data_IF_513459163399
#
_entry.id   IF_513459163399
#
_cell.length_a   1.000
_cell.length_b   1.000
_cell.length_c   1.000
_cell.angle_alpha   90.00
_cell.angle_beta   90.00
_cell.angle_gamma   90.00
#
_symmetry.space_group_name_H-M   'P 1'
#
loop_
_entity.id
_entity.type
_entity.pdbx_description
1 polymer ?
#
# COMPACT_ATOMS: atom_id res chain seq x y z
N UNK A 1 -43.87 -59.94 42.58
CA UNK A 1 -42.69 -60.34 43.92
C UNK A 1 -41.82 -59.06 44.36
N UNK A 2 -42.61 -58.04 44.93
CA UNK A 2 -42.33 -57.86 46.44
C UNK A 2 -41.09 -56.62 46.40
N UNK A 3 -41.58 -55.64 46.17
CA UNK A 3 -41.63 -54.78 47.59
C UNK A 3 -40.76 -53.35 47.89
N UNK A 4 -41.07 -52.17 47.71
CA UNK A 4 -40.89 -51.44 48.62
C UNK A 4 -39.47 -50.53 48.96
N UNK A 5 -39.32 -49.74 49.35
CA UNK A 5 -39.13 -49.07 50.58
C UNK A 5 -38.92 -47.24 50.44
N UNK A 6 -39.67 -46.45 51.33
CA UNK A 6 -39.78 -45.19 51.13
C UNK A 6 -38.55 -45.09 51.69
N UNK A 7 -37.85 -43.65 51.28
CA UNK A 7 -37.50 -42.66 52.11
C UNK A 7 -37.60 -41.08 51.82
N UNK A 8 -38.00 -40.12 52.23
CA UNK A 8 -38.10 -38.96 52.46
C UNK A 8 -37.06 -38.04 52.98
N UNK A 9 -36.38 -37.52 52.31
CA UNK A 9 -36.57 -36.13 53.43
C UNK A 9 -36.01 -34.99 52.95
N UNK A 10 -36.35 -33.79 53.43
CA UNK A 10 -37.02 -32.81 53.37
C UNK A 10 -35.90 -31.59 52.68
N UNK A 11 -36.53 -30.29 52.39
CA UNK A 11 -35.80 -29.39 52.72
C UNK A 11 -34.46 -28.45 52.45
N UNK A 12 -34.77 -27.41 51.76
CA UNK A 12 -33.32 -26.67 51.64
C UNK A 12 -33.60 -26.20 50.34
N UNK A 13 -34.80 -25.37 50.02
CA UNK A 13 -34.65 -23.82 49.78
C UNK A 13 -33.63 -22.54 50.25
N UNK A 14 -32.37 -22.76 49.81
CA UNK A 14 -31.55 -21.50 49.97
C UNK A 14 -32.13 -20.38 49.18
N UNK A 15 -33.14 -20.13 49.55
CA UNK A 15 -33.28 -18.48 49.18
C UNK A 15 -32.00 -17.31 48.71
N UNK A 16 -31.15 -17.23 47.85
CA UNK A 16 -29.65 -16.68 48.02
C UNK A 16 -30.94 -15.03 47.52
N UNK A 17 -31.46 -14.52 48.22
CA UNK A 17 -31.40 -13.07 48.10
C UNK A 17 -29.86 -12.49 47.85
N UNK A 18 -30.05 -12.50 46.14
CA UNK A 18 -29.29 -11.43 45.73
C UNK A 18 -29.16 -10.15 46.47
N UNK A 19 -28.45 -9.63 47.20
CA UNK A 19 -28.74 -8.12 47.73
C UNK A 19 -28.66 -7.34 46.42
N UNK A 20 -29.32 -6.60 46.59
CA UNK A 20 -29.82 -5.26 45.16
C UNK A 20 -28.81 -4.19 45.21
N UNK A 21 -27.67 -4.05 46.34
CA UNK A 21 -26.66 -3.31 46.32
C UNK A 21 -25.00 -4.06 45.52
N UNK A 22 -24.98 -5.08 45.62
CA UNK A 22 -23.77 -6.09 44.92
C UNK A 22 -23.90 -5.94 43.11
N UNK A 23 -25.44 -5.23 42.89
CA UNK A 23 -25.36 -5.56 41.31
C UNK A 23 -25.71 -3.84 41.09
N UNK A 24 -26.08 -2.68 41.59
CA UNK A 24 -25.86 -1.78 41.41
C UNK A 24 -24.26 -1.26 41.74
N UNK A 25 -23.84 -1.65 42.48
CA UNK A 25 -21.88 -1.46 42.52
C UNK A 25 -21.45 -1.82 41.45
N UNK A 26 -21.84 -3.29 40.41
CA UNK A 26 -21.35 -3.76 39.58
C UNK A 26 -21.96 -2.88 38.28
N UNK A 27 -23.10 -2.44 37.90
CA UNK A 27 -23.70 -1.57 37.54
C UNK A 27 -23.12 -0.13 37.18
N UNK A 28 -22.80 0.22 38.51
CA UNK A 28 -21.96 1.83 38.36
C UNK A 28 -21.00 1.46 38.46
N UNK A 29 -19.95 0.46 38.22
CA UNK A 29 -18.49 0.25 37.68
C UNK A 29 -18.69 0.14 36.27
N UNK A 30 -19.62 -0.39 35.97
CA UNK A 30 -19.61 -0.46 34.35
C UNK A 30 -20.19 0.72 33.70
N UNK A 31 -21.12 1.66 34.30
CA UNK A 31 -20.95 2.97 33.57
C UNK A 31 -19.62 3.37 34.58
N UNK A 32 -18.83 3.79 35.11
CA UNK A 32 -17.81 4.50 35.47
C UNK A 32 -16.94 4.13 34.80
N UNK A 33 -17.02 2.68 34.31
CA UNK A 33 -15.70 2.72 33.15
C UNK A 33 -16.15 2.78 31.54
N UNK A 34 -17.62 2.79 31.38
CA UNK A 34 -18.24 3.30 30.22
C UNK A 34 -17.58 5.64 29.96
N UNK A 35 -17.96 6.10 31.16
CA UNK A 35 -17.43 7.39 31.54
C UNK A 35 -16.56 7.90 31.65
N UNK A 36 -15.24 6.76 32.03
CA UNK A 36 -13.91 7.05 31.81
C UNK A 36 -13.53 7.22 30.87
N UNK A 37 -13.95 6.60 29.38
CA UNK A 37 -13.56 6.20 28.30
C UNK A 37 -13.93 7.88 27.51
N UNK A 38 -14.52 8.65 27.90
CA UNK A 38 -14.98 10.08 27.68
C UNK A 38 -14.45 11.04 28.50
N UNK A 39 -12.97 10.60 28.04
CA UNK A 39 -12.11 11.96 28.70
C UNK A 39 -12.86 13.29 28.06
N UNK A 40 -12.89 14.33 28.92
CA UNK A 40 -13.69 15.66 28.04
C UNK A 40 -11.97 15.80 27.78
N UNK A 41 -12.26 17.43 26.51
CA UNK A 41 -11.52 17.37 25.81
C UNK A 41 -10.29 18.21 26.39
N UNK A 42 -10.25 18.59 27.59
CA UNK A 42 -9.10 18.93 28.77
C UNK A 42 -8.22 17.44 29.18
N UNK A 43 -8.30 16.32 29.18
CA UNK A 43 -7.67 15.33 29.53
C UNK A 43 -6.71 14.41 28.82
N UNK A 44 -7.44 15.07 27.33
CA UNK A 44 -6.38 14.80 25.73
C UNK A 44 -5.24 15.60 25.30
N UNK A 45 -4.84 16.40 26.38
CA UNK A 45 -3.37 17.27 26.23
C UNK A 45 -2.22 16.04 26.69
N UNK A 46 -2.14 15.19 25.99
CA UNK A 46 -0.71 14.62 26.15
C UNK A 46 -0.15 15.22 26.35
N UNK A 47 1.08 15.51 27.28
CA UNK A 47 2.31 16.36 27.22
C UNK A 47 3.41 15.58 26.27
N UNK A 48 3.28 16.36 25.73
CA UNK A 48 4.39 16.22 24.29
C UNK A 48 5.94 15.44 24.76
N UNK A 49 5.45 15.15 25.83
CA UNK A 49 6.66 13.52 26.50
C UNK A 49 7.05 13.14 26.14
N UNK A 50 5.86 12.47 24.86
CA UNK A 50 6.17 11.06 24.65
C UNK A 50 6.66 11.01 22.81
N UNK A 51 6.97 12.43 22.56
CA UNK A 51 7.61 11.96 21.15
C UNK A 51 8.95 11.78 20.98
N UNK A 52 9.44 10.62 20.12
CA UNK A 52 11.37 9.96 20.51
C UNK A 52 11.92 11.01 20.16
N UNK A 53 12.97 11.40 20.49
CA UNK A 53 13.91 11.98 20.05
C UNK A 53 14.67 11.67 18.81
N UNK A 54 14.33 12.70 18.10
CA UNK A 54 14.78 11.84 16.67
C UNK A 54 16.22 13.32 16.07
N UNK A 55 16.81 11.98 15.84
CA UNK A 55 17.98 12.34 15.10
C UNK A 55 17.85 13.29 13.94
N UNK A 56 18.22 14.68 13.72
CA UNK A 56 18.05 14.99 13.00
C UNK A 56 19.40 15.32 11.64
N UNK A 57 18.94 14.58 10.72
CA UNK A 57 19.80 14.33 9.38
C UNK A 57 19.81 15.07 8.14
N UNK A 58 20.70 15.63 7.75
CA UNK A 58 20.27 16.56 7.23
C UNK A 58 21.55 16.25 5.92
N UNK A 59 20.68 16.12 4.46
CA UNK A 59 21.53 16.35 3.41
C UNK A 59 21.51 17.27 2.26
N UNK A 60 22.73 17.77 1.82
CA UNK A 60 22.06 18.94 0.42
C UNK A 60 21.64 19.92 1.14
N UNK A 61 21.90 20.50 2.36
CA UNK A 61 21.50 21.26 3.00
C UNK A 61 20.05 21.59 3.59
N UNK A 62 19.57 20.18 3.26
CA UNK A 62 17.66 19.78 3.52
C UNK A 62 17.73 18.62 4.33
N UNK A 63 17.06 19.55 6.44
CA UNK A 63 17.00 18.86 7.09
C UNK A 63 15.35 17.93 6.81
N UNK A 64 15.89 16.78 7.76
CA UNK A 64 14.57 15.56 7.70
C UNK A 64 13.57 16.33 8.52
N UNK A 65 13.57 17.15 9.19
CA UNK A 65 12.71 17.68 10.17
C UNK A 65 11.53 19.35 9.30
N UNK A 66 12.15 19.17 8.12
CA UNK A 66 11.76 20.41 7.10
C UNK A 66 10.19 19.76 6.79
N UNK A 67 9.23 20.69 6.54
CA UNK A 67 8.27 20.51 5.83
C UNK A 67 8.49 19.66 3.97
N UNK A 68 9.54 20.57 3.48
CA UNK A 68 9.86 20.14 2.03
C UNK A 68 10.47 17.87 2.51
N UNK A 69 10.70 18.14 3.40
CA UNK A 69 11.68 16.62 3.43
C UNK A 69 10.20 15.79 3.63
N UNK A 70 9.37 16.19 4.32
CA UNK A 70 8.39 15.25 5.09
C UNK A 70 7.19 15.21 3.58
N UNK A 71 7.22 16.48 2.47
CA UNK A 71 6.73 15.89 1.21
C UNK A 71 7.36 15.45 0.17
N UNK A 72 8.62 15.54 0.29
CA UNK A 72 9.34 14.17 -0.77
C UNK A 72 9.01 12.98 -0.29
N UNK A 73 8.76 12.31 1.25
CA UNK A 73 9.16 10.93 1.86
C UNK A 73 7.45 11.07 1.49
N UNK A 74 6.69 11.65 1.29
CA UNK A 74 5.19 11.18 0.90
C UNK A 74 4.71 10.97 -0.13
N UNK A 75 5.89 12.05 -1.28
CA UNK A 75 5.72 11.69 -2.85
C UNK A 75 6.19 10.66 -3.39
N UNK A 76 7.86 10.28 -2.35
CA UNK A 76 8.49 8.85 -2.77
C UNK A 76 7.48 7.84 -2.29
N UNK A 77 7.22 8.07 -1.36
CA UNK A 77 5.92 6.63 -0.88
C UNK A 77 5.24 6.38 -1.56
N UNK A 78 4.08 6.74 -2.28
CA UNK A 78 2.91 7.65 -3.11
C UNK A 78 3.48 6.58 -4.23
N UNK A 79 4.30 6.96 -5.05
CA UNK A 79 5.31 6.62 -6.26
C UNK A 79 5.29 5.49 -6.48
N UNK A 80 5.17 4.65 -7.06
CA UNK A 80 5.70 3.14 -6.67
C UNK A 80 6.09 2.58 -8.68
N UNK A 81 6.20 1.39 -8.04
CA UNK A 81 5.94 0.36 -9.60
C UNK A 81 4.90 0.38 -10.13
N UNK A 82 3.64 0.59 -9.60
CA UNK A 82 2.06 0.42 -9.73
C UNK A 82 1.79 1.78 -10.60
N UNK A 83 2.54 2.78 -10.25
CA UNK A 83 2.06 3.73 -11.65
C UNK A 83 2.45 3.75 -12.72
N UNK A 84 3.39 3.00 -12.97
CA UNK A 84 4.02 2.34 -14.45
C UNK A 84 3.13 1.81 -15.76
N UNK A 85 1.76 1.33 -14.74
CA UNK A 85 1.19 0.30 -15.48
C UNK A 85 -0.05 0.72 -15.78
N UNK A 86 -0.33 2.51 -14.84
CA UNK A 86 -1.70 3.13 -15.61
C UNK A 86 -1.70 3.54 -17.20
N UNK A 87 -0.17 3.85 -17.73
CA UNK A 87 -0.75 3.58 -19.52
C UNK A 87 -1.32 2.75 -20.01
N UNK A 88 -1.46 1.50 -19.49
CA UNK A 88 -2.36 -0.07 -19.88
C UNK A 88 -4.09 0.73 -19.44
N UNK A 89 -3.97 0.80 -18.51
CA UNK A 89 -5.65 1.23 -18.39
C UNK A 89 -6.20 2.52 -19.24
N UNK A 90 -5.20 3.18 -19.56
CA UNK A 90 -5.71 4.46 -20.22
C UNK A 90 -5.84 3.64 -22.20
N UNK A 91 -5.15 2.72 -22.06
CA UNK A 91 -5.52 1.87 -23.84
C UNK A 91 -6.62 1.06 -23.65
N UNK A 92 -6.74 0.57 -22.68
CA UNK A 92 -7.85 -0.56 -22.38
C UNK A 92 -8.89 0.24 -22.31
N UNK A 93 -9.20 0.87 -21.83
CA UNK A 93 -10.54 1.37 -20.89
C UNK A 93 -10.76 2.96 -22.07
N UNK A 94 -9.93 3.26 -22.89
CA UNK A 94 -10.50 4.46 -23.56
C UNK A 94 -9.82 6.15 -22.38
N UNK A 95 -9.75 7.17 -22.96
CA UNK A 95 -9.68 8.36 -22.40
C UNK A 95 -10.98 9.05 -21.22
N UNK A 96 -11.74 9.02 -21.86
CA UNK A 96 -12.82 9.56 -20.85
C UNK A 96 -13.11 8.78 -19.80
N UNK A 97 -13.13 7.27 -19.94
CA UNK A 97 -13.30 6.44 -18.63
C UNK A 97 -12.16 6.17 -17.77
N UNK A 98 -10.84 6.59 -18.25
CA UNK A 98 -9.63 6.41 -17.52
C UNK A 98 -9.35 7.60 -16.44
N UNK A 99 -10.08 9.13 -17.25
CA UNK A 99 -10.19 10.53 -16.69
C UNK A 99 -11.26 10.03 -14.99
N UNK A 100 -12.25 9.38 -15.20
CA UNK A 100 -13.53 9.20 -14.53
C UNK A 100 -13.02 8.29 -13.67
N UNK A 101 -12.53 7.41 -13.45
CA UNK A 101 -11.86 6.26 -12.63
C UNK A 101 -10.91 6.94 -11.84
N UNK A 102 -9.46 7.91 -12.69
CA UNK A 102 -8.35 8.43 -12.04
C UNK A 102 -9.27 9.47 -10.89
N UNK A 103 -10.02 10.17 -11.28
CA UNK A 103 -10.59 11.46 -10.27
C UNK A 103 -11.35 10.82 -9.26
N UNK A 104 -12.20 9.42 -9.17
CA UNK A 104 -12.96 9.25 -8.02
C UNK A 104 -11.99 8.75 -7.34
N UNK A 105 -11.14 7.80 -7.87
CA UNK A 105 -9.93 7.24 -6.91
C UNK A 105 -9.35 7.79 -6.23
N UNK A 106 -8.55 9.15 -7.08
CA UNK A 106 -8.39 9.96 -6.36
C UNK A 106 -8.74 10.79 -5.23
N UNK A 107 -9.73 11.29 -5.48
CA UNK A 107 -10.77 11.95 -4.44
C UNK A 107 -11.72 11.33 -2.90
N UNK A 108 -11.21 9.90 -3.48
CA UNK A 108 -11.53 8.73 -2.37
C UNK A 108 -10.05 8.26 -1.33
N UNK A 109 -9.22 8.14 -2.21
CA UNK A 109 -7.72 8.27 -1.46
C UNK A 109 -7.79 9.78 -0.56
N UNK A 110 -7.76 10.97 -1.59
CA UNK A 110 -7.64 12.24 -0.68
C UNK A 110 -8.53 11.74 0.17
N UNK A 111 -9.65 11.87 0.51
CA UNK A 111 -10.53 11.84 1.61
C UNK A 111 -10.40 10.80 2.94
N UNK A 112 -9.69 10.15 2.22
CA UNK A 112 -9.97 8.55 3.72
C UNK A 112 -7.99 8.91 4.29
N UNK A 113 -7.33 9.61 3.57
CA UNK A 113 -6.01 10.18 4.17
C UNK A 113 -5.98 11.52 4.92
N UNK A 114 -7.37 12.49 4.82
CA UNK A 114 -7.52 13.21 5.50
C UNK A 114 -7.96 13.09 6.47
N UNK A 115 -8.83 12.35 6.79
CA UNK A 115 -9.27 11.42 8.39
C UNK A 115 -8.35 11.09 8.96
N UNK A 116 -7.57 10.60 8.12
CA UNK A 116 -5.71 9.82 9.31
C UNK A 116 -5.25 10.85 9.49
N UNK A 117 -4.96 12.28 8.68
CA UNK A 117 -4.48 13.24 9.01
C UNK A 117 -4.72 14.02 10.56
N UNK A 118 -6.31 13.76 10.40
CA UNK A 118 -6.87 14.58 11.36
C UNK A 118 -6.42 14.05 12.84
N UNK A 119 -6.55 12.70 12.99
CA UNK A 119 -6.17 11.91 13.39
C UNK A 119 -5.49 12.03 14.36
N UNK A 120 -4.17 12.03 13.63
CA UNK A 120 -2.54 12.16 13.69
C UNK A 120 -2.67 13.71 14.59
N UNK A 121 -3.27 14.31 14.54
CA UNK A 121 -3.36 15.79 14.61
C UNK A 121 -3.99 15.55 15.94
N UNK A 122 -4.98 14.95 16.17
CA UNK A 122 -5.40 15.08 17.74
C UNK A 122 -5.40 13.81 18.40
N UNK A 123 -4.49 13.30 18.14
CA UNK A 123 -4.00 12.26 18.93
C UNK A 123 -2.38 12.13 19.30
N UNK A 124 -1.37 12.74 18.08
CA UNK A 124 -0.33 12.68 18.39
C UNK A 124 -0.03 11.64 18.34
N UNK A 125 -0.18 10.25 17.96
CA UNK A 125 0.12 8.58 17.35
C UNK A 125 0.56 8.60 15.93
N UNK A 126 1.87 8.08 15.97
CA UNK A 126 2.76 7.99 14.90
C UNK A 126 2.78 7.15 14.14
N UNK A 127 1.98 5.79 14.51
CA UNK A 127 1.85 4.86 13.84
C UNK A 127 0.47 4.22 13.72
N UNK A 128 -0.27 4.00 12.54
CA UNK A 128 -1.05 3.44 12.19
C UNK A 128 -1.64 2.34 13.08
N UNK A 129 -0.86 1.48 13.20
CA UNK A 129 -1.02 0.45 14.56
C UNK A 129 -1.79 0.47 15.54
N UNK A 130 -0.80 1.44 16.05
CA UNK A 130 -0.65 1.94 17.20
C UNK A 130 -2.12 2.80 17.56
N UNK A 131 -2.76 3.44 16.40
CA UNK A 131 -3.85 4.54 16.54
C UNK A 131 -5.34 2.88 16.06
N UNK A 132 -5.13 2.12 15.80
CA UNK A 132 -6.16 1.03 15.40
C UNK A 132 -5.90 0.62 17.00
N UNK A 133 -4.45 0.32 17.46
CA UNK A 133 -4.99 -0.27 18.95
C UNK A 133 -5.48 0.26 19.99
N UNK A 134 -5.14 1.59 20.26
CA UNK A 134 -5.62 2.78 21.02
C UNK A 134 -7.41 2.44 20.65
N UNK A 135 -7.60 3.17 19.83
CA UNK A 135 -9.02 2.93 19.24
C UNK A 135 -9.99 1.76 19.24
N UNK A 136 -9.22 0.72 18.39
CA UNK A 136 -10.50 -0.44 18.51
C UNK A 136 -10.02 -1.96 18.78
N UNK A 137 -8.54 -1.74 19.86
CA UNK A 137 -8.54 -2.66 20.53
C UNK A 137 -7.18 -3.89 19.50
N UNK A 138 -7.11 -5.01 20.14
CA UNK A 138 -6.26 -5.65 19.73
C UNK A 138 -6.77 -6.53 18.57
N UNK A 139 -8.20 -7.11 18.50
CA UNK A 139 -8.69 -7.58 17.65
C UNK A 139 -8.30 -7.02 15.90
N UNK A 140 -8.67 -5.45 16.31
CA UNK A 140 -8.28 -4.86 15.04
C UNK A 140 -6.60 -4.84 14.58
N UNK A 141 -6.10 -4.57 15.99
CA UNK A 141 -4.46 -4.42 15.43
C UNK A 141 -3.75 -5.62 14.63
N UNK A 142 -4.67 -6.92 15.07
CA UNK A 142 -4.09 -7.95 14.33
C UNK A 142 -4.55 -8.44 12.91
N UNK A 143 -6.03 -7.56 12.75
CA UNK A 143 -6.25 -7.36 11.47
C UNK A 143 -5.97 -6.58 10.46
N UNK A 144 -5.21 -5.25 10.95
CA UNK A 144 -4.74 -4.52 10.54
C UNK A 144 -3.13 -5.35 10.03
N UNK A 145 -2.64 -5.53 11.15
CA UNK A 145 -1.13 -6.20 10.95
C UNK A 145 -0.99 -7.16 9.75
N UNK A 146 -2.03 -7.95 9.93
CA UNK A 146 -1.97 -8.98 8.71
C UNK A 146 -2.20 -8.87 7.62
N UNK A 147 -3.16 -7.75 7.27
CA UNK A 147 -3.29 -7.42 6.19
C UNK A 147 -2.39 -6.58 5.50
N UNK A 148 -1.72 -5.42 7.16
CA UNK A 148 -0.75 -4.27 5.78
C UNK A 148 0.32 -5.16 5.60
N UNK A 149 1.22 -6.23 6.39
CA UNK A 149 2.20 -7.29 6.23
C UNK A 149 2.00 -7.95 5.00
N UNK A 150 1.02 -9.04 4.65
CA UNK A 150 0.40 -9.18 3.01
C UNK A 150 0.77 -8.23 2.09
N UNK A 151 0.05 -7.35 2.38
CA UNK A 151 0.03 -6.09 1.14
C UNK A 151 1.31 -5.82 1.04
N UNK A 152 2.12 -5.46 1.56
CA UNK A 152 3.55 -4.86 1.98
C UNK A 152 4.58 -5.89 0.76
N UNK A 153 4.30 -6.94 1.48
CA UNK A 153 5.38 -8.15 1.12
C UNK A 153 4.82 -8.44 -0.68
N UNK A 154 3.48 -7.99 -1.34
CA UNK A 154 3.01 -8.23 -2.38
C UNK A 154 3.60 -7.38 -3.08
N UNK A 155 3.58 -5.87 -2.71
CA UNK A 155 4.73 -4.78 -3.26
C UNK A 155 6.28 -5.36 -3.30
N UNK A 156 6.66 -5.54 -2.70
CA UNK A 156 8.35 -6.01 -3.02
C UNK A 156 8.49 -7.15 -3.55
N UNK A 157 7.73 -8.12 -3.64
CA UNK A 157 7.82 -9.29 -4.74
C UNK A 157 7.70 -8.79 -6.13
N UNK A 158 6.59 -7.54 -6.32
CA UNK A 158 6.11 -6.98 -7.55
C UNK A 158 7.38 -6.24 -8.14
N UNK A 159 8.11 -5.52 -7.06
CA UNK A 159 9.31 -5.25 -7.45
C UNK A 159 10.50 -6.18 -7.58
N UNK A 160 10.47 -6.75 -7.20
CA UNK A 160 11.63 -7.74 -7.06
C UNK A 160 11.64 -8.38 -8.77
N UNK A 161 10.33 -8.96 -8.83
CA UNK A 161 9.81 -9.60 -10.14
C UNK A 161 9.77 -8.81 -11.44
N UNK A 162 9.76 -7.12 -11.10
CA UNK A 162 10.06 -6.00 -11.83
C UNK A 162 11.61 -5.92 -12.57
N UNK A 163 12.49 -6.09 -11.27
CA UNK A 163 13.99 -5.95 -11.35
C UNK A 163 14.56 -7.05 -12.23
N UNK A 164 13.85 -8.33 -11.48
CA UNK A 164 14.53 -9.67 -12.33
C UNK A 164 13.89 -9.43 -13.63
N UNK A 165 12.83 -9.03 -14.24
CA UNK A 165 12.18 -8.92 -15.81
C UNK A 165 13.71 -8.42 -16.69
N UNK A 166 13.97 -6.87 -16.01
CA UNK A 166 14.41 -5.76 -16.92
C UNK A 166 15.77 -6.55 -16.94
N UNK A 167 16.44 -7.05 -15.71
CA UNK A 167 17.87 -7.29 -15.30
C UNK A 167 18.74 -8.22 -16.65
N UNK A 168 17.08 -9.09 -16.62
CA UNK A 168 17.70 -10.34 -17.42
C UNK A 168 17.20 -9.60 -18.93
N UNK A 169 16.87 -8.97 -19.41
CA UNK A 169 16.39 -8.23 -20.65
C UNK A 169 17.67 -7.64 -21.03
N UNK A 170 18.08 -6.63 -19.84
CA UNK A 170 19.39 -5.87 -20.18
C UNK A 170 21.10 -7.13 -20.06
N UNK A 171 21.38 -7.33 -19.61
CA UNK A 171 22.09 -9.10 -19.44
C UNK A 171 21.97 -9.87 -20.89
N UNK A 172 20.64 -9.75 -21.39
CA UNK A 172 20.81 -10.48 -23.18
C UNK A 172 20.53 -12.17 -22.28
N UNK A 173 20.51 -12.59 -21.28
CA UNK A 173 20.45 -13.97 -21.03
C UNK A 173 19.25 -14.69 -21.55
N UNK A 174 19.45 -15.59 -22.68
CA UNK A 174 18.84 -16.57 -23.39
C UNK A 174 18.29 -17.61 -22.61
N UNK A 175 17.15 -18.12 -23.00
CA UNK A 175 16.64 -19.49 -22.08
C UNK A 175 17.09 -20.57 -21.44
N UNK A 176 18.56 -20.43 -22.58
CA UNK A 176 19.28 -21.45 -21.98
C UNK A 176 20.33 -21.44 -20.90
N UNK A 177 20.33 -20.12 -20.57
CA UNK A 177 21.09 -19.84 -19.29
C UNK A 177 20.66 -19.69 -17.95
N UNK A 178 19.34 -19.80 -17.81
CA UNK A 178 18.70 -19.88 -16.84
C UNK A 178 19.01 -19.85 -15.41
N UNK A 179 19.65 -21.09 -15.22
CA UNK A 179 20.36 -21.37 -13.91
C UNK A 179 21.23 -20.32 -13.29
N UNK A 180 22.13 -19.65 -14.72
CA UNK A 180 23.16 -18.90 -13.94
C UNK A 180 22.67 -17.60 -13.80
N UNK A 181 21.49 -16.78 -14.63
CA UNK A 181 20.61 -16.13 -14.60
C UNK A 181 20.27 -15.87 -12.86
N UNK A 182 19.97 -16.97 -12.72
CA UNK A 182 19.21 -17.02 -10.78
C UNK A 182 19.95 -16.72 -10.39
N UNK A 183 21.14 -17.78 -10.31
CA UNK A 183 22.26 -17.52 -9.37
C UNK A 183 22.59 -15.93 -9.17
N UNK A 184 22.95 -15.37 -10.14
CA UNK A 184 23.45 -14.24 -10.22
C UNK A 184 22.65 -13.32 -9.62
N UNK A 185 21.33 -13.05 -10.46
CA UNK A 185 20.58 -11.93 -10.14
C UNK A 185 20.25 -12.50 -8.11
N UNK A 186 19.65 -13.88 -7.61
CA UNK A 186 19.33 -14.03 -6.22
C UNK A 186 20.89 -14.21 -5.27
N UNK A 187 22.03 -14.40 -5.81
CA UNK A 187 23.28 -13.68 -5.26
C UNK A 187 23.27 -12.41 -4.91
N UNK A 188 23.12 -11.64 -5.95
CA UNK A 188 23.45 -10.27 -5.92
C UNK A 188 22.17 -9.34 -4.96
N UNK A 189 20.94 -9.47 -5.35
CA UNK A 189 19.45 -9.19 -4.75
C UNK A 189 19.37 -9.24 -2.86
N UNK A 190 20.04 -10.80 -2.49
CA UNK A 190 19.44 -10.76 -1.35
C UNK A 190 20.52 -10.27 -0.20
N UNK A 191 21.59 -10.30 -0.95
CA UNK A 191 22.82 -9.16 0.20
C UNK A 191 22.83 -7.40 -0.22
N UNK A 192 21.97 -7.25 -1.03
CA UNK A 192 21.72 -6.07 -1.49
C UNK A 192 20.60 -5.47 -0.56
N UNK A 193 19.55 -6.33 -1.28
CA UNK A 193 18.00 -5.52 0.37
C UNK A 193 18.71 -5.93 1.77
N UNK A 194 18.91 -7.10 2.32
CA UNK A 194 19.53 -7.13 3.67
C UNK A 194 19.95 -5.64 3.77
N UNK A 195 21.33 -5.61 3.04
CA UNK A 195 21.76 -4.50 3.48
C UNK A 195 20.90 -3.25 3.59
N UNK A 196 20.18 -2.62 2.49
CA UNK A 196 19.58 -1.45 2.47
C UNK A 196 18.59 -1.68 3.42
N UNK A 197 17.80 -2.84 4.15
CA UNK A 197 17.07 -2.91 4.92
C UNK A 197 17.20 -2.03 6.44
N UNK A 198 18.41 -2.79 6.22
CA UNK A 198 18.85 -2.86 7.98
C UNK A 198 19.63 -1.37 8.27
N UNK A 199 20.44 -0.74 6.76
CA UNK A 199 20.48 0.54 7.05
C UNK A 199 20.33 1.47 7.01
N UNK A 200 19.04 1.36 5.93
CA UNK A 200 18.31 2.87 5.40
C UNK A 200 16.28 2.49 5.54
N UNK A 201 16.01 1.18 6.09
CA UNK A 201 14.74 1.58 6.17
C UNK A 201 14.42 1.73 7.70
N UNK A 202 14.91 3.18 8.41
CA UNK A 202 14.92 3.25 9.72
C UNK A 202 14.15 4.91 8.96
N UNK A 203 13.22 5.66 10.14
CA UNK A 203 12.39 6.83 9.66
C UNK A 203 13.34 7.75 9.29
N UNK A 204 14.23 8.06 10.50
CA UNK A 204 15.30 8.79 10.63
C UNK A 204 16.15 8.98 9.08
N UNK A 205 16.64 7.89 9.04
CA UNK A 205 17.47 7.45 7.40
C UNK A 205 16.68 7.28 6.18
N UNK A 206 15.53 7.45 6.58
CA UNK A 206 14.52 6.97 4.93
C UNK A 206 14.42 8.22 3.51
N UNK A 207 14.96 9.83 4.46
CA UNK A 207 15.07 10.86 3.86
C UNK A 207 15.79 10.76 3.05
N UNK A 208 17.12 10.34 2.90
CA UNK A 208 17.64 10.48 1.77
C UNK A 208 17.19 9.07 0.47
N UNK A 209 17.24 8.11 0.79
CA UNK A 209 16.39 7.38 0.00
C UNK A 209 15.41 7.65 -0.67
N UNK A 210 14.33 8.44 -0.38
CA UNK A 210 13.46 9.38 -0.63
C UNK A 210 14.12 9.94 -1.62
N UNK A 211 14.93 11.47 -1.52
CA UNK A 211 15.35 11.93 -1.94
C UNK A 211 15.85 11.44 -3.53
N UNK A 212 16.98 10.42 -3.34
CA UNK A 212 17.62 9.09 -4.43
C UNK A 212 16.16 9.11 -5.01
N UNK A 213 15.21 8.77 -4.84
CA UNK A 213 14.23 7.90 -5.65
C UNK A 213 13.67 8.88 -6.24
N UNK A 214 13.14 9.63 -5.51
CA UNK A 214 12.29 11.16 -6.05
C UNK A 214 13.15 11.67 -7.38
N UNK A 215 13.85 11.83 -7.16
CA UNK A 215 15.47 11.96 -8.10
C UNK A 215 15.00 11.68 -9.32
N UNK A 216 15.69 10.03 -9.24
CA UNK A 216 15.60 9.34 -10.37
C UNK A 216 14.37 8.93 -11.26
N UNK A 217 12.79 8.94 -10.36
CA UNK A 217 11.92 9.11 -10.90
C UNK A 217 11.23 10.24 -11.78
N UNK A 218 12.07 11.06 -11.16
CA UNK A 218 11.37 12.56 -12.22
C UNK A 218 12.29 12.47 -13.08
N UNK A 219 13.74 12.13 -13.54
CA UNK A 219 14.68 11.95 -14.81
C UNK A 219 13.70 10.60 -15.34
N UNK A 220 13.28 9.47 -15.27
CA UNK A 220 11.89 8.62 -15.58
C UNK A 220 11.05 9.27 -16.25
N UNK A 221 10.48 9.91 -15.24
CA UNK A 221 8.92 11.15 -15.93
C UNK A 221 9.41 12.31 -16.90
N UNK A 222 10.36 12.58 -16.94
CA UNK A 222 11.02 13.29 -18.39
C UNK A 222 11.16 12.98 -19.30
N UNK A 223 11.65 11.75 -19.47
CA UNK A 223 11.98 10.34 -20.44
C UNK A 223 10.83 10.23 -20.66
N UNK A 224 9.64 10.13 -20.43
CA UNK A 224 8.09 9.41 -20.42
C UNK A 224 7.80 10.80 -21.58
N UNK A 225 7.48 11.96 -20.77
CA UNK A 225 6.87 12.98 -20.99
C UNK A 225 7.27 13.36 -22.71
N UNK A 226 8.48 13.42 -22.60
CA UNK A 226 9.08 14.42 -23.74
C UNK A 226 9.35 12.82 -25.05
N UNK A 227 9.47 11.88 -24.79
CA UNK A 227 9.59 10.58 -25.50
C UNK A 227 7.70 11.01 -26.09
N UNK A 228 6.95 11.02 -24.90
CA UNK A 228 5.50 10.52 -25.55
C UNK A 228 4.85 12.10 -26.10
N UNK A 229 5.34 12.97 -26.00
CA UNK A 229 5.47 14.22 -26.67
C UNK A 229 6.04 14.12 -28.14
N UNK A 230 6.91 14.03 -28.69
CA UNK A 230 7.67 13.48 -30.02
C UNK A 230 6.73 12.35 -30.26
N UNK A 231 6.37 11.35 -29.91
CA UNK A 231 5.25 10.82 -30.44
C UNK A 231 4.00 10.96 -30.69
N UNK A 232 3.27 12.11 -30.08
CA UNK A 232 1.59 12.44 -29.97
C UNK A 232 2.01 13.00 -31.20
N UNK A 233 3.16 14.36 -31.86
CA UNK A 233 2.84 14.97 -32.65
C UNK A 233 3.44 14.06 -34.36
N UNK A 234 4.23 13.07 -33.95
CA UNK A 234 4.09 12.22 -34.97
C UNK A 234 2.94 11.86 -35.84
N UNK A 235 1.92 11.04 -34.56
CA UNK A 235 0.24 10.52 -34.98
C UNK A 235 -0.01 11.71 -35.59
N UNK A 236 -0.31 12.46 -34.98
CA UNK A 236 -1.49 13.71 -35.80
C UNK A 236 -0.71 13.59 -37.03
N UNK A 237 0.59 13.62 -37.99
CA UNK A 237 0.80 13.56 -39.21
C UNK A 237 0.57 12.41 -39.91
N UNK A 238 0.31 11.56 -39.59
CA UNK A 238 -0.34 9.91 -39.63
C UNK A 238 -1.92 9.64 -39.44
N UNK A 239 -2.77 10.69 -39.91
CA UNK A 239 -3.78 10.25 -40.21
C UNK A 239 -4.72 8.96 -39.35
N UNK A 240 -3.70 8.66 -38.15
CA UNK A 240 -4.18 7.60 -37.59
C UNK A 240 -5.15 7.76 -36.87
N UNK A 241 -6.55 7.11 -37.08
CA UNK A 241 -7.88 6.85 -36.40
C UNK A 241 -7.65 6.63 -34.95
N UNK A 242 -8.17 7.61 -33.61
CA UNK A 242 -7.45 8.10 -32.78
C UNK A 242 -8.87 6.71 -31.97
N UNK A 243 -7.55 5.65 -31.64
CA UNK A 243 -8.46 4.72 -30.69
C UNK A 243 -8.38 4.58 -28.96
N UNK A 244 -7.80 6.24 -28.61
CA UNK A 244 -7.91 7.20 -27.80
C UNK A 244 -9.04 6.71 -27.01
N UNK A 245 -10.29 6.96 -27.75
CA UNK A 245 -11.42 7.20 -27.23
C UNK A 245 -12.25 6.28 -27.43
N UNK A 246 -12.15 5.10 -28.22
CA UNK A 246 -12.88 3.83 -27.78
C UNK A 246 -12.18 2.98 -27.05
N UNK A 247 -12.91 2.28 -26.07
CA UNK A 247 -12.18 0.57 -25.55
C UNK A 247 -12.01 -0.12 -26.34
N UNK A 248 -10.55 -0.81 -25.85
CA UNK A 248 -10.51 -1.69 -26.73
C UNK A 248 -11.49 -3.61 -26.37
N UNK A 249 -11.68 -3.26 -25.50
CA UNK A 249 -12.34 -4.58 -24.79
C UNK A 249 -13.89 -4.70 -25.32
N UNK A 250 -14.47 -5.53 -26.23
CA UNK A 250 -15.70 -5.65 -26.98
C UNK A 250 -16.88 -6.28 -25.78
N UNK A 251 -16.39 -7.30 -25.28
CA UNK A 251 -17.31 -7.79 -24.75
C UNK A 251 -17.66 -6.79 -23.34
N UNK A 252 -18.93 -6.59 -23.03
CA UNK A 252 -19.37 -6.17 -21.92
C UNK A 252 -19.51 -6.61 -20.44
N UNK A 253 -19.30 -7.71 -20.38
CA UNK A 253 -19.30 -8.39 -18.95
C UNK A 253 -18.02 -8.14 -18.46
N UNK A 254 -17.31 -8.61 -20.05
CA UNK A 254 -15.44 -8.96 -19.14
C UNK A 254 -14.59 -7.25 -19.36
N UNK A 255 -15.62 -6.40 -19.92
CA UNK A 255 -15.43 -4.80 -19.36
C UNK A 255 -15.91 -4.32 -18.44
N UNK A 256 -17.10 -4.82 -17.69
CA UNK A 256 -17.47 -4.38 -16.29
C UNK A 256 -16.23 -4.71 -15.30
N UNK A 257 -15.28 -6.08 -14.97
CA UNK A 257 -14.81 -6.59 -14.60
C UNK A 257 -13.52 -6.40 -14.67
N UNK A 258 -13.05 -5.71 -16.08
CA UNK A 258 -11.63 -5.49 -16.12
C UNK A 258 -12.00 -3.88 -15.80
N UNK A 259 -12.83 -3.11 -15.79
CA UNK A 259 -13.02 -1.71 -15.25
C UNK A 259 -12.98 -1.85 -13.19
N UNK A 260 -13.43 -2.91 -12.95
CA UNK A 260 -13.20 -2.92 -11.10
C UNK A 260 -11.30 -3.27 -11.01
N UNK A 261 -11.67 -3.84 -11.82
CA UNK A 261 -9.75 -4.40 -11.48
C UNK A 261 -8.83 -2.67 -11.60
N UNK A 262 -9.07 -2.13 -12.86
CA UNK A 262 -8.96 -1.02 -12.87
C UNK A 262 -8.62 0.14 -11.90
N UNK A 263 -9.73 0.33 -11.38
CA UNK A 263 -9.69 1.17 -9.98
C UNK A 263 -8.97 0.35 -9.08
N UNK A 264 -8.85 -1.06 -9.13
CA UNK A 264 -7.84 -1.02 -7.34
C UNK A 264 -6.29 -0.81 -8.14
N UNK A 265 -6.38 -1.27 -9.44
CA UNK A 265 -4.72 -1.06 -9.57
C UNK A 265 -4.32 0.48 -9.83
N UNK A 266 -5.67 2.34 -9.63
CA UNK A 266 -4.95 3.14 -9.56
C UNK A 266 -5.10 3.34 -8.19
N UNK A 267 -5.63 2.33 -7.33
CA UNK A 267 -5.92 2.16 -5.71
C UNK A 267 -4.41 2.02 -5.20
N UNK A 268 -3.82 0.73 -5.97
CA UNK A 268 -2.69 0.49 -5.67
C UNK A 268 -1.92 1.20 -5.30
N UNK A 269 -1.72 1.86 -6.63
CA UNK A 269 -0.50 3.45 -6.39
C UNK A 269 -0.68 4.49 -5.56
N UNK A 270 -1.97 4.57 -4.94
CA UNK A 270 -2.09 5.59 -4.24
C UNK A 270 -2.11 5.14 -2.30
N UNK A 271 -1.27 3.54 -2.17
CA UNK A 271 -1.22 3.30 -1.30
C UNK A 271 0.00 3.49 -0.11
N UNK A 272 -0.46 4.65 0.24
CA UNK A 272 0.80 5.35 1.34
C UNK A 272 0.21 5.61 2.71
N UNK A 273 -0.90 5.43 3.18
CA UNK A 273 -1.95 5.57 4.18
C UNK A 273 -1.13 4.67 5.53
N UNK A 274 -0.36 3.54 5.40
CA UNK A 274 0.37 3.35 6.55
C UNK A 274 1.66 3.80 7.02
N UNK A 275 2.03 4.33 5.57
CA UNK A 275 3.72 4.69 6.37
C UNK A 275 3.23 6.83 6.55
N UNK A 276 1.83 7.43 6.33
CA UNK A 276 1.65 8.44 6.73
C UNK A 276 2.07 9.23 7.79
N UNK A 277 1.01 8.69 9.06
CA UNK A 277 1.36 8.71 10.33
C UNK A 277 2.76 8.97 10.69
N UNK A 278 3.67 7.66 10.10
CA UNK A 278 4.69 8.16 10.22
C UNK A 278 6.49 8.44 9.83
N UNK A 279 5.47 9.41 8.54
CA UNK A 279 6.19 10.54 7.74
C UNK A 279 6.07 11.80 9.02
N UNK A 280 4.91 12.11 9.73
CA UNK A 280 4.64 13.11 9.85
C UNK A 280 5.42 13.45 11.65
N UNK A 281 5.63 12.07 12.00
CA UNK A 281 6.67 12.42 12.91
C UNK A 281 8.22 13.29 13.40
N UNK A 282 8.83 13.40 11.76
CA UNK A 282 9.79 14.38 11.84
C UNK A 282 9.75 15.99 11.93
N UNK A 283 8.31 16.02 11.54
CA UNK A 283 8.03 17.67 11.52
C UNK A 283 7.79 17.78 12.56
N UNK A 284 8.79 19.23 12.89
CA UNK A 284 8.54 20.13 14.54
C UNK A 284 7.62 20.43 14.65
N UNK A 285 6.91 21.33 13.80
CA UNK A 285 4.96 21.28 14.60
C UNK A 285 4.02 20.35 13.96
N UNK A 286 3.46 19.67 14.76
CA UNK A 286 2.52 19.22 13.93
C UNK A 286 0.76 20.21 14.53
N UNK A 287 0.87 20.53 13.97
CA UNK A 287 -0.50 21.44 13.51
C UNK A 287 -1.58 21.01 12.27
N UNK A 288 -2.65 21.22 12.91
CA UNK A 288 -3.73 21.39 11.31
C UNK A 288 -3.72 22.16 10.37
N UNK A 289 -3.02 22.98 10.34
CA UNK A 289 -2.42 23.94 9.37
C UNK A 289 -1.28 23.54 8.48
N UNK A 290 -0.41 22.82 9.28
CA UNK A 290 1.11 22.72 8.41
C UNK A 290 0.76 21.50 7.88
N UNK A 291 -0.04 20.22 8.74
CA UNK A 291 0.25 19.32 8.05
C UNK A 291 -0.98 18.83 6.94
N UNK A 292 -2.46 20.05 6.92
CA UNK A 292 -3.12 20.22 5.85
C UNK A 292 -2.39 20.78 4.69
N UNK A 293 -1.33 21.95 5.12
CA UNK A 293 -0.58 22.29 3.84
C UNK A 293 0.44 21.06 3.29
N UNK A 294 0.85 20.94 4.21
CA UNK A 294 1.87 19.34 3.43
C UNK A 294 1.07 18.23 2.57
N UNK A 295 -0.55 17.46 3.12
CA UNK A 295 -1.05 16.99 2.71
C UNK A 295 -1.56 17.52 1.40
N UNK A 296 -1.94 18.78 1.03
CA UNK A 296 -2.34 19.49 0.04
C UNK A 296 -1.40 19.28 -1.06
N UNK A 297 -0.30 19.87 -0.85
CA UNK A 297 0.99 19.88 -1.66
C UNK A 297 1.27 18.94 -2.62
N UNK A 298 1.65 17.19 -1.09
CA UNK A 298 1.99 16.27 -1.68
C UNK A 298 1.22 15.56 -2.28
N UNK A 299 0.02 15.80 -2.57
CA UNK A 299 -1.14 14.98 -3.05
C UNK A 299 -1.65 15.57 -4.66
N UNK A 300 -1.47 16.56 -4.57
CA UNK A 300 -1.68 17.85 -5.84
C UNK A 300 -0.17 17.59 -6.74
N UNK A 301 0.67 17.27 -6.40
CA UNK A 301 1.74 16.37 -7.04
C UNK A 301 2.05 15.21 -7.22
N UNK A 302 1.96 14.58 -6.72
CA UNK A 302 1.38 13.05 -6.81
C UNK A 302 0.24 12.84 -8.06
N UNK A 303 -1.01 13.38 -8.10
CA UNK A 303 -1.87 13.65 -8.83
C UNK A 303 -1.76 14.11 -10.39
N UNK A 304 -0.84 15.29 -10.29
CA UNK A 304 0.26 15.66 -11.60
C UNK A 304 1.00 14.73 -11.78
N UNK A 305 2.08 14.23 -11.14
CA UNK A 305 3.26 13.29 -11.57
C UNK A 305 2.18 12.24 -12.37
N UNK A 306 0.79 11.34 -11.47
CA UNK A 306 -0.05 10.52 -12.39
C UNK A 306 -0.52 10.41 -13.62
N UNK A 307 -1.14 11.92 -13.46
CA UNK A 307 -2.34 12.02 -15.11
C UNK A 307 -0.84 12.02 -16.01
N UNK A 308 0.36 12.81 -15.67
CA UNK A 308 1.03 13.13 -16.65
C UNK A 308 1.35 11.20 -17.50
N UNK A 309 1.89 10.92 -16.46
CA UNK A 309 2.19 9.51 -16.81
C UNK A 309 1.29 8.46 -17.59
N UNK A 310 0.25 8.89 -17.18
CA UNK A 310 -1.05 8.27 -17.65
C UNK A 310 -1.15 8.50 -18.62
N UNK A 311 -0.93 9.81 -19.11
CA UNK A 311 -1.71 10.51 -20.48
C UNK A 311 -0.18 9.84 -21.78
N UNK A 312 0.62 10.49 -21.12
CA UNK A 312 2.00 10.97 -22.34
C UNK A 312 2.81 9.44 -22.10
N UNK A 313 2.74 8.13 -21.13
CA UNK A 313 3.16 6.67 -21.09
C UNK A 313 2.32 6.07 -22.17
N UNK A 314 0.43 6.58 -22.63
CA UNK A 314 0.30 5.84 -23.74
C UNK A 314 0.71 6.54 -25.12
N UNK A 315 1.36 7.72 -25.30
CA UNK A 315 1.52 7.89 -26.42
C UNK A 315 3.40 6.87 -26.63
N UNK A 316 3.65 6.53 -25.37
CA UNK A 316 5.06 5.73 -25.77
C UNK A 316 5.44 4.64 -26.74
N UNK A 317 3.40 4.40 -27.77
CA UNK A 317 3.21 3.05 -28.48
C UNK A 317 3.80 1.91 -27.86
N UNK A 318 2.77 1.51 -26.14
CA UNK A 318 3.61 0.07 -26.12
C UNK A 318 2.15 -0.20 -26.06
N UNK A 319 1.94 -1.82 -26.68
CA UNK A 319 1.18 -2.14 -26.55
C UNK A 319 0.39 -2.96 -25.29
N UNK A 320 -0.61 -3.00 -24.79
CA UNK A 320 -1.44 -3.21 -23.39
C UNK A 320 -0.53 -3.97 -22.42
N UNK A 321 0.55 -3.39 -22.39
CA UNK A 321 1.10 -4.55 -20.84
C UNK A 321 2.04 -2.67 -20.34
N UNK A 322 2.89 -3.39 -18.86
CA UNK A 322 3.28 -2.61 -18.66
C UNK A 322 4.40 -1.94 -19.08
N UNK A 323 4.70 -0.52 -18.94
CA UNK A 323 6.24 0.62 -19.71
C UNK A 323 7.20 -0.64 -19.73
N UNK A 324 7.67 -1.08 -18.63
CA UNK A 324 8.56 -1.93 -18.34
C UNK A 324 8.91 -3.18 -19.21
N UNK A 325 7.80 -4.03 -19.72
CA UNK A 325 7.79 -5.40 -20.65
C UNK A 325 8.00 -4.76 -21.97
N UNK A 326 7.45 -3.43 -22.24
CA UNK A 326 7.04 -3.37 -24.20
C UNK A 326 8.60 -2.90 -24.40
N UNK A 327 8.77 -1.91 -23.87
CA UNK A 327 9.85 -1.14 -24.35
C UNK A 327 11.31 -2.06 -24.15
N UNK A 328 10.93 -3.44 -23.91
CA UNK A 328 12.32 -4.51 -24.37
C UNK A 328 11.91 -4.68 -25.39
N UNK A 329 10.79 -4.82 -26.33
CA UNK A 329 10.21 -6.02 -27.46
C UNK A 329 10.32 -4.65 -28.79
N UNK A 330 10.47 -3.43 -28.67
CA UNK A 330 10.78 -2.60 -29.54
C UNK A 330 11.64 -2.41 -30.37
N UNK A 331 11.83 -3.34 -31.39
CA UNK A 331 13.55 -3.39 -32.19
C UNK A 331 13.64 -2.21 -32.77
N UNK A 332 13.01 -1.34 -33.15
CA UNK A 332 13.32 0.22 -34.04
C UNK A 332 14.11 1.47 -33.23
N UNK A 333 13.53 1.18 -31.55
CA UNK A 333 14.02 1.96 -30.67
C UNK A 333 15.69 1.65 -30.72
N UNK A 334 16.26 3.50 -30.17
CA UNK A 334 17.72 3.40 -29.86
C UNK A 334 17.94 2.45 -28.44
N UNK A 335 18.99 0.93 -28.67
CA UNK A 335 19.07 0.20 -27.58
C UNK A 335 19.53 0.74 -26.48
N UNK A 336 20.71 1.96 -26.80
CA UNK A 336 20.91 2.15 -25.47
C UNK A 336 19.90 3.40 -24.97
N UNK A 337 18.98 4.03 -25.50
CA UNK A 337 18.13 4.91 -24.57
C UNK A 337 16.93 3.67 -23.92
N UNK A 338 17.03 3.02 -24.64
CA UNK A 338 16.01 1.76 -23.63
C UNK A 338 16.97 1.10 -22.45
N UNK A 339 17.78 0.80 -23.05
CA UNK A 339 19.36 -0.06 -21.84
C UNK A 339 19.10 1.23 -20.46
N UNK A 340 18.97 2.80 -20.51
CA UNK A 340 19.08 3.78 -20.07
C UNK A 340 18.11 3.62 -19.08
N UNK A 341 16.81 3.83 -19.74
CA UNK A 341 15.75 3.49 -18.76
C UNK A 341 15.32 2.37 -17.95
N UNK A 342 15.86 1.38 -18.83
CA UNK A 342 15.96 -0.12 -17.64
C UNK A 342 16.72 0.06 -16.42
N UNK A 343 17.81 0.70 -16.66
CA UNK A 343 18.58 1.03 -15.76
C UNK A 343 17.78 2.29 -14.40
N UNK A 344 17.92 3.17 -15.03
CA UNK A 344 16.85 4.06 -14.12
C UNK A 344 15.71 3.67 -13.59
N UNK A 345 15.15 2.15 -13.88
CA UNK A 345 14.02 1.89 -13.02
C UNK A 345 14.04 1.30 -12.46
N UNK A 346 15.43 0.01 -12.67
CA UNK A 346 15.90 -0.82 -11.55
C UNK A 346 16.25 0.15 -10.23
N UNK A 347 16.91 1.29 -10.28
CA UNK A 347 17.55 2.09 -9.70
C UNK A 347 16.20 2.58 -8.57
N UNK A 348 15.17 3.18 -9.43
CA UNK A 348 14.34 3.81 -8.90
C UNK A 348 13.49 2.75 -8.14
N UNK A 349 13.41 1.27 -8.71
CA UNK A 349 12.64 0.18 -7.38
C UNK A 349 13.05 0.23 -6.31
N UNK A 350 14.63 -0.09 -6.48
CA UNK A 350 15.66 -0.45 -5.24
C UNK A 350 15.86 0.77 -4.61
N UNK A 351 15.87 1.85 -4.52
CA UNK A 351 15.92 2.93 -3.95
C UNK A 351 14.33 3.39 -3.39
N UNK A 352 13.29 2.77 -3.60
CA UNK A 352 12.17 3.12 -2.99
C UNK A 352 11.42 1.46 -1.94
N UNK A 353 12.15 0.83 -2.33
CA UNK A 353 12.26 -0.74 -1.31
C UNK A 353 12.11 -0.35 -0.02
N UNK A 354 12.92 0.42 0.83
CA UNK A 354 13.15 1.26 2.29
C UNK A 354 12.07 1.17 2.88
N UNK A 355 11.42 2.37 2.23
CA UNK A 355 10.39 2.93 2.58
C UNK A 355 9.35 2.22 3.19
N UNK A 356 8.56 0.86 2.22
CA UNK A 356 8.19 -0.10 2.39
C UNK A 356 8.33 -0.79 3.63
N UNK A 357 9.66 -1.12 3.63
CA UNK A 357 10.32 -1.76 4.69
C UNK A 357 10.16 -1.44 6.14
N UNK A 358 10.00 -0.14 5.89
CA UNK A 358 9.58 0.33 7.36
C UNK A 358 8.57 0.06 7.88
N UNK A 359 7.03 0.20 7.01
CA UNK A 359 5.66 -0.54 7.80
C UNK A 359 5.87 -2.18 7.84
N UNK A 360 6.83 -3.22 7.08
CA UNK A 360 6.77 -4.53 7.49
C UNK A 360 7.80 -4.41 8.64
N UNK A 361 8.20 -3.48 8.70
CA UNK A 361 9.32 -3.54 10.28
C UNK A 361 8.33 -3.16 11.63
N UNK A 362 7.89 -2.37 11.29
CA UNK A 362 6.14 -2.11 12.20
C UNK A 362 5.67 -2.55 12.71
N UNK A 363 5.39 -3.50 11.85
CA UNK A 363 4.21 -4.71 11.86
C UNK A 363 4.56 -5.65 11.97
N UNK A 364 5.91 -6.21 12.04
CA UNK A 364 6.15 -7.49 13.05
C UNK A 364 6.66 -7.04 14.17
N UNK A 365 6.97 -5.84 14.49
CA UNK A 365 7.13 -5.45 16.14
C UNK A 365 5.86 -5.27 17.12
N UNK A 366 4.90 -4.78 16.31
CA UNK A 366 3.04 -5.25 16.85
C UNK A 366 3.13 -5.84 17.33
N UNK A 367 3.04 -7.33 16.67
CA UNK A 367 3.17 -8.46 16.42
C UNK A 367 3.60 -9.31 17.91
N UNK A 368 5.14 -8.85 17.85
CA UNK A 368 5.97 -9.68 19.20
C UNK A 368 6.54 -9.01 20.49
N UNK A 369 5.74 -7.22 20.41
CA UNK A 369 6.20 -6.93 21.05
C UNK A 369 5.29 -5.85 21.80
N UNK A 370 4.12 -6.05 21.96
CA UNK A 370 2.55 -5.35 22.56
C UNK A 370 3.46 -4.00 23.53
N UNK A 371 4.26 -4.63 23.96
CA UNK A 371 4.42 -3.04 25.22
C UNK A 371 5.25 -2.33 24.82
N UNK A 372 6.48 -2.43 24.00
CA UNK A 372 8.09 -1.71 23.45
C UNK A 372 7.65 -1.38 22.49
N UNK A 373 7.33 -1.08 21.46
CA UNK A 373 7.30 -0.21 20.05
C UNK A 373 8.91 0.16 19.78
N UNK A 374 9.50 0.74 20.90
CA UNK A 374 10.32 1.41 20.51
C UNK A 374 12.15 0.63 20.47
N UNK A 375 12.26 -0.11 21.03
CA UNK A 375 13.18 -1.19 21.19
C UNK A 375 13.71 -2.61 20.87
N UNK A 376 13.70 -3.02 19.49
CA UNK A 376 13.68 -4.08 18.82
C UNK A 376 15.69 -3.91 19.28
N UNK A 377 15.71 -5.74 19.41
CA UNK A 377 17.22 -6.09 18.89
C UNK A 377 17.22 -6.09 17.81
N UNK A 378 18.80 -5.67 17.52
CA UNK A 378 19.14 -5.83 16.36
C UNK A 378 18.95 -7.45 15.39
N UNK A 379 19.37 -8.54 16.67
CA UNK A 379 18.94 -9.46 15.92
C UNK A 379 17.81 -9.79 15.74
N UNK A 380 16.60 -9.10 16.26
CA UNK A 380 15.74 -9.54 15.71
C UNK A 380 14.90 -9.15 14.67
N UNK A 381 15.52 -7.82 14.41
CA UNK A 381 15.31 -6.90 12.95
C UNK A 381 16.22 -7.86 12.18
N UNK A 382 17.72 -7.98 12.19
CA UNK A 382 17.65 -8.76 11.52
C UNK A 382 17.48 -10.16 10.78
N UNK A 383 17.33 -11.15 11.98
CA UNK A 383 16.31 -12.34 11.35
C UNK A 383 14.82 -11.52 10.70
N UNK A 384 14.32 -10.91 11.22
CA UNK A 384 13.20 -10.22 10.20
C UNK A 384 13.70 -10.06 8.68
N UNK A 385 14.38 -9.03 8.63
CA UNK A 385 14.46 -9.06 7.51
C UNK A 385 15.40 -9.57 6.25
N UNK A 386 15.85 -10.95 6.76
CA UNK A 386 16.42 -12.08 6.22
C UNK A 386 15.23 -13.04 5.55
N UNK A 387 14.30 -13.52 6.57
CA UNK A 387 13.38 -13.89 6.33
C UNK A 387 12.06 -13.51 5.19
N UNK A 388 11.90 -12.45 5.48
CA UNK A 388 11.32 -11.28 4.59
C UNK A 388 12.38 -11.19 3.34
N UNK A 389 13.65 -10.96 3.35
CA UNK A 389 13.77 -11.22 1.88
C UNK A 389 13.97 -12.56 1.21
N UNK A 390 14.39 -13.60 2.38
CA UNK A 390 14.38 -14.75 1.25
C UNK A 390 12.73 -15.42 0.96
N UNK A 391 11.54 -14.99 1.75
CA UNK A 391 9.94 -15.17 0.85
C UNK A 391 9.99 -14.72 -0.14
N UNK A 392 10.71 -13.05 -0.33
CA UNK A 392 10.25 -12.46 -1.53
C UNK A 392 10.78 -12.95 -2.43
N UNK A 393 12.42 -13.02 -2.60
CA UNK A 393 12.70 -14.14 -3.28
C UNK A 393 12.48 -15.05 -3.64
N UNK A 394 11.92 -16.07 -3.19
CA UNK A 394 11.54 -17.50 -3.13
C UNK A 394 10.45 -17.52 -3.63
N UNK A 395 9.17 -16.89 -3.66
CA UNK A 395 8.04 -15.86 -4.59
C UNK A 395 8.48 -15.62 -5.96
N UNK A 396 9.29 -15.00 -6.21
CA UNK A 396 9.81 -14.50 -7.46
C UNK A 396 10.64 -15.59 -8.53
N UNK A 397 11.49 -16.67 -7.45
CA UNK A 397 12.03 -17.96 -8.37
C UNK A 397 10.90 -18.57 -8.29
N UNK A 398 10.21 -19.18 -7.66
CA UNK A 398 8.64 -19.94 -7.79
C UNK A 398 8.49 -19.60 -9.35
N UNK A 399 7.57 -18.53 -8.93
CA UNK A 399 7.17 -17.88 -10.04
C UNK A 399 7.58 -17.87 -11.19
N UNK A 400 9.22 -17.99 -11.43
CA UNK A 400 9.68 -17.42 -13.07
C UNK A 400 10.28 -18.89 -13.14
N UNK A 401 10.24 -19.59 -12.81
CA UNK A 401 10.29 -21.35 -13.02
C UNK A 401 9.75 -21.97 -13.95
N UNK A 402 8.50 -21.58 -14.27
CA UNK A 402 7.31 -21.68 -15.05
C UNK A 402 6.47 -23.00 -14.32
N UNK A 403 6.35 -22.76 -12.89
CA UNK A 403 5.65 -23.79 -12.81
C UNK A 403 4.11 -23.33 -12.39
N UNK A 404 4.07 -21.88 -12.59
CA UNK A 404 2.84 -21.27 -12.67
C UNK A 404 2.95 -20.45 -13.85
N UNK A 405 2.51 -20.10 -14.74
CA UNK A 405 2.47 -19.29 -15.72
C UNK A 405 1.39 -17.73 -15.12
N UNK A 406 2.10 -17.45 -14.45
CA UNK A 406 1.58 -15.75 -13.84
C UNK A 406 1.88 -14.69 -14.20
N UNK A 407 0.96 -13.89 -14.88
CA UNK A 407 1.15 -12.43 -14.50
C UNK A 407 1.50 -11.71 -13.26
N UNK A 408 2.55 -11.99 -12.77
CA UNK A 408 2.69 -11.90 -11.17
C UNK A 408 1.93 -10.35 -10.99
N UNK A 409 2.46 -9.18 -12.14
CA UNK A 409 2.74 -7.87 -11.20
C UNK A 409 1.03 -7.57 -11.42
N UNK A 410 0.25 -7.78 -12.46
CA UNK A 410 -1.23 -6.98 -12.54
C UNK A 410 -1.91 -8.35 -11.33
N UNK A 411 -1.75 -9.84 -11.69
CA UNK A 411 -2.41 -10.38 -10.80
C UNK A 411 -2.11 -9.87 -8.98
N UNK A 412 -1.00 -10.01 -8.93
CA UNK A 412 -0.84 -9.45 -7.30
C UNK A 412 -1.02 -7.98 -7.08
N UNK A 413 -1.04 -7.27 -7.91
CA UNK A 413 -1.99 -5.66 -7.79
C UNK A 413 -3.30 -6.11 -7.50
N UNK A 414 -4.01 -6.83 -8.26
CA UNK A 414 -5.57 -7.07 -8.82
C UNK A 414 -6.08 -7.70 -7.22
N UNK A 415 -5.58 -8.73 -6.87
CA UNK A 415 -5.23 -10.08 -5.58
C UNK A 415 -5.46 -9.20 -4.41
N UNK A 416 -4.03 -8.53 -3.84
CA UNK A 416 -3.83 -8.17 -2.97
C UNK A 416 -4.29 -6.38 -2.39
N UNK A 417 -4.14 -6.09 -3.99
CA UNK A 417 -4.98 -4.31 -3.89
C UNK A 417 -6.43 -4.87 -3.50
N UNK A 418 -7.06 -5.21 -4.17
CA UNK A 418 -8.83 -6.18 -3.63
C UNK A 418 -9.10 -6.22 -2.48
N UNK A 419 -8.34 -6.59 -2.05
CA UNK A 419 -8.50 -7.89 -0.43
C UNK A 419 -7.87 -6.69 0.45
N UNK A 420 -6.55 -6.58 0.62
CA UNK A 420 -5.35 -5.70 1.65
C UNK A 420 -5.72 -4.25 1.38
N UNK A 421 -5.12 -3.85 0.19
CA UNK A 421 -5.56 -2.29 -0.09
C UNK A 421 -6.48 -1.34 0.29
N UNK A 422 -8.04 -2.78 -0.01
CA UNK A 422 -9.12 -2.06 0.58
C UNK A 422 -9.39 -1.77 2.11
N UNK A 423 -8.72 -2.77 2.83
CA UNK A 423 -8.81 -3.00 4.57
C UNK A 423 -7.94 -1.43 4.55
N UNK A 424 -6.57 -1.56 4.32
CA UNK A 424 -5.83 -0.56 4.43
C UNK A 424 -6.39 0.86 4.38
N UNK A 425 -6.79 1.05 2.95
CA UNK A 425 -7.00 2.64 2.67
C UNK A 425 -8.31 2.94 2.86
N UNK A 426 -9.62 2.27 3.26
CA UNK A 426 -10.67 2.65 3.37
C UNK A 426 -11.50 2.05 4.46
N UNK A 427 -11.34 0.96 4.80
CA UNK A 427 -11.99 0.30 5.74
C UNK A 427 -11.14 0.54 7.29
N UNK A 428 -9.90 0.19 7.37
CA UNK A 428 -9.43 1.19 9.00
C UNK A 428 -9.69 2.27 8.90
N UNK A 429 -9.10 3.36 8.63
CA UNK A 429 -9.19 4.98 8.59
C UNK A 429 -10.27 5.04 8.48
N UNK A 430 -11.88 4.47 8.24
CA UNK A 430 -13.00 4.81 8.09
C UNK A 430 -13.48 4.38 9.81
N UNK A 431 -12.82 2.91 10.21
CA UNK A 431 -13.91 2.71 11.10
C UNK A 431 -12.64 3.30 12.55
N UNK A 432 -11.29 3.90 12.27
CA UNK A 432 -10.85 4.69 13.11
C UNK A 432 -11.51 5.81 13.21
N UNK A 433 -11.42 6.61 12.14
CA UNK A 433 -12.37 7.86 12.63
C UNK A 433 -14.03 7.75 13.01
N UNK A 434 -14.74 6.73 13.02
CA UNK A 434 -16.18 6.31 13.64
C UNK A 434 -15.80 6.33 15.36
N UNK A 435 -15.01 5.48 15.17
CA UNK A 435 -14.52 5.46 17.13
C UNK A 435 -14.58 6.09 17.89
N UNK A 436 -13.94 7.41 17.49
CA UNK A 436 -13.22 8.47 18.25
C UNK A 436 -14.51 9.56 17.96
N UNK A 437 -14.94 9.82 16.51
CA UNK A 437 -15.90 10.80 16.38
C UNK A 437 -17.52 10.36 16.18
N UNK A 438 -17.66 9.34 16.47
CA UNK A 438 -19.14 8.82 16.32
C UNK A 438 -19.84 8.45 14.76
N UNK A 439 -20.98 7.77 14.85
CA UNK A 439 -21.47 7.49 13.74
C UNK A 439 -22.29 8.45 12.90
N UNK A 440 -22.32 9.65 13.58
CA UNK A 440 -23.66 10.54 13.27
C UNK A 440 -22.71 11.81 12.36
N UNK A 441 -21.40 11.96 12.03
CA UNK A 441 -20.83 12.86 12.08
C UNK A 441 -21.30 12.67 10.10
N UNK A 442 -21.31 13.27 9.12
CA UNK A 442 -21.00 13.48 7.68
C UNK A 442 -20.23 12.69 7.26
N UNK A 443 -18.67 12.93 8.06
CA UNK A 443 -17.79 12.70 7.27
C UNK A 443 -17.32 11.49 7.52
N UNK A 444 -18.56 10.65 8.83
CA UNK A 444 -18.48 9.27 9.14
C UNK A 444 -19.75 8.57 7.97
N UNK A 445 -20.84 9.00 7.70
CA UNK A 445 -21.92 8.56 6.64
C UNK A 445 -21.07 7.99 5.24
N UNK A 446 -20.40 9.33 4.56
CA UNK A 446 -19.61 9.46 3.48
C UNK A 446 -18.16 8.20 3.47
N UNK A 447 -18.00 8.37 4.34
CA UNK A 447 -16.65 7.15 4.60
C UNK A 447 -17.49 5.70 4.53
N UNK A 448 -18.48 5.40 5.54
CA UNK A 448 -19.21 4.26 4.88
C UNK A 448 -19.47 3.74 3.83
N UNK A 449 -19.99 5.11 2.91
CA UNK A 449 -20.41 4.76 1.48
C UNK A 449 -18.97 4.06 0.66
N UNK A 450 -18.55 5.02 0.86
CA UNK A 450 -16.54 4.26 0.18
C UNK A 450 -16.22 2.94 0.69
N UNK A 451 -15.96 2.81 1.65
CA UNK A 451 -16.00 1.59 2.23
C UNK A 451 -16.72 0.49 1.82
N UNK A 452 -18.28 0.53 1.55
CA UNK A 452 -19.19 -0.38 1.02
C UNK A 452 -18.57 -0.49 -0.40
N UNK A 453 -18.72 0.57 -0.90
CA UNK A 453 -18.19 0.79 -2.54
C UNK A 453 -17.19 0.27 -2.88
N UNK A 454 -15.87 0.37 -1.97
CA UNK A 454 -14.67 -0.15 -2.58
C UNK A 454 -14.62 -1.38 -2.12
N UNK A 455 -15.69 -2.11 -1.04
CA UNK A 455 -14.73 -3.50 -0.57
C UNK A 455 -15.73 -4.18 -2.03
N UNK A 456 -17.46 -3.47 -2.68
CA UNK A 456 -17.60 -4.19 -3.46
C UNK A 456 -16.39 -4.57 -4.92
N UNK A 457 -16.08 -3.47 -5.22
CA UNK A 457 -15.32 -3.26 -5.98
C UNK A 457 -13.78 -4.68 -5.72
N UNK A 458 -13.39 -4.69 -4.92
CA UNK A 458 -12.26 -5.10 -4.44
C UNK A 458 -12.58 -6.86 -4.36
N UNK A 459 -13.89 -6.92 -4.02
CA UNK A 459 -14.00 -8.51 -4.46
C UNK A 459 -14.00 -8.94 -6.00
N UNK A 460 -15.30 -7.80 -6.50
CA UNK A 460 -15.45 -8.07 -7.93
C UNK A 460 -13.57 -8.31 -8.37
N UNK A 461 -13.25 -6.90 -8.12
CA UNK A 461 -11.91 -7.47 -8.64
C UNK A 461 -10.72 -8.59 -8.75
N UNK A 462 -10.59 -9.12 -7.11
CA UNK A 462 -10.29 -10.75 -7.03
C UNK A 462 -10.91 -11.55 -7.74
N UNK A 463 -12.29 -11.73 -8.10
CA UNK A 463 -13.26 -12.26 -8.45
C UNK A 463 -12.33 -13.00 -10.15
N UNK A 464 -12.21 -11.33 -10.72
CA UNK A 464 -11.69 -11.12 -12.36
C UNK A 464 -10.35 -11.97 -12.35
N UNK A 465 -9.73 -11.51 -11.25
CA UNK A 465 -7.96 -11.99 -11.44
C UNK A 465 -8.01 -14.12 -11.71
N UNK A 466 -9.32 -14.52 -10.45
CA UNK A 466 -9.17 -15.22 -10.14
C UNK A 466 -9.30 -16.27 -11.30
N UNK A 467 -10.55 -15.87 -11.96
CA UNK A 467 -11.33 -16.21 -12.87
C UNK A 467 -10.17 -16.42 -14.21
N UNK A 468 -9.30 -15.40 -14.77
CA UNK A 468 -7.90 -15.33 -15.54
C UNK A 468 -6.70 -16.50 -14.94
N UNK A 469 -7.02 -16.61 -13.78
CA UNK A 469 -6.07 -17.53 -13.41
C UNK A 469 -6.44 -19.20 -13.83
N UNK A 470 -8.20 -19.42 -13.74
CA UNK A 470 -8.08 -20.83 -13.39
C UNK A 470 -8.12 -20.89 -15.26
N UNK A 471 -8.86 -19.72 -16.09
CA UNK A 471 -9.11 -20.01 -17.20
C UNK A 471 -7.74 -20.28 -18.46
N UNK A 472 -6.83 -19.53 -17.92
CA UNK A 472 -5.51 -19.51 -18.44
C UNK A 472 -4.98 -21.16 -18.49
N UNK A 473 -5.18 -21.68 -17.07
CA UNK A 473 -4.88 -23.14 -17.31
C UNK A 473 -5.70 -24.52 -17.62
N UNK A 474 -6.77 -23.93 -17.79
CA UNK A 474 -7.40 -25.13 -19.05
C UNK A 474 -6.66 -24.82 -20.21
N UNK A 475 -6.80 -23.67 -21.11
CA UNK A 475 -6.27 -23.80 -22.26
C UNK A 475 -4.84 -24.55 -22.50
N UNK A 476 -4.27 -24.52 -21.58
CA UNK A 476 -2.81 -24.86 -21.59
C UNK A 476 -2.18 -26.80 -21.87
N UNK A 477 -3.47 -27.46 -20.94
CA UNK A 477 -4.02 -28.67 -20.77
C UNK A 477 -4.57 -29.51 -21.78
N UNK A 478 -5.23 -28.60 -22.71
CA UNK A 478 -5.61 -29.34 -24.27
C UNK A 478 -4.95 -28.82 -25.44
#
# INVERSE_FOLDING_TARGET
MSEDYYGEDSSGFINNEENPEENSDQLIKASTLENNYFKTEDDLVIKDNNRPEIEVVSFCGISSDTQFSVIINLISSAIGGGCLNFPSILTSAGLPLTISIFLIVTVSVYYTIDLLRSFVVDTKFFSFGKITFEILREKWLIIYTISSLIFYLSIEVTYLSQIYTILSNLLGFSENYSLLKNIIFFGLSIPLEIFIFLYYAKVQKIHLMSLISCFIFLLIFLIIVITGTLNLFQEESENKDSSLIKPVIKDKLEFFFSLMSFIIEYLYGYTYHNIYPNLLINLKNIDNKNTKFIHNISFIIILILYFFITFFGYFLRIPMSNILFTWSTYQEVNIGRVNLFRVLICLFLFTSMPIRYIIIRDNYTCLLDKKNLNEISFFKDLIAVILCTIFCNLIVYLTNISIIKFNIVTNFIQLFGGIFGVIICFILPVINYIGVNGKTKMKSILGYILTIVFSIIGLLSVGHSLHGIFIQNDFENI
#
